data_IF_736273965918
#
_entry.id   IF_736273965918
#
_cell.length_a   1.000
_cell.length_b   1.000
_cell.length_c   1.000
_cell.angle_alpha   90.00
_cell.angle_beta   90.00
_cell.angle_gamma   90.00
#
_symmetry.space_group_name_H-M   'P 1'
#
loop_
_entity.id
_entity.type
_entity.pdbx_description
1 polymer ?
#
# COMPACT_ATOMS: atom_id res chain seq x y z
N UNK A 1 -30.02 18.61 35.22
CA UNK A 1 -30.88 17.64 35.91
C UNK A 1 -30.45 15.85 35.82
N UNK A 2 -30.01 15.23 36.09
CA UNK A 2 -29.95 13.77 35.45
C UNK A 2 -31.16 12.72 36.49
N UNK A 3 -31.71 11.72 35.65
CA UNK A 3 -31.50 10.34 35.99
C UNK A 3 -32.93 9.50 34.72
N UNK A 4 -32.20 8.83 34.64
CA UNK A 4 -33.59 7.12 34.31
C UNK A 4 -32.98 6.57 33.08
N UNK A 5 -32.27 5.97 32.98
CA UNK A 5 -31.67 3.98 33.14
C UNK A 5 -32.69 3.54 31.69
N UNK A 6 -31.83 2.75 30.80
CA UNK A 6 -32.20 1.58 30.31
C UNK A 6 -31.11 1.37 30.16
N UNK A 7 -30.14 0.19 30.70
CA UNK A 7 -29.28 -1.00 30.29
C UNK A 7 -29.99 -2.09 30.29
N UNK A 8 -30.58 -2.89 29.30
CA UNK A 8 -30.78 -4.10 29.51
C UNK A 8 -29.77 -4.64 29.58
N UNK A 9 -29.01 -5.58 30.73
CA UNK A 9 -28.09 -6.39 30.61
C UNK A 9 -29.04 -7.91 30.54
N UNK A 10 -28.64 -8.71 29.95
CA UNK A 10 -29.49 -9.78 29.25
C UNK A 10 -28.53 -11.04 30.27
N UNK A 11 -28.76 -11.11 31.73
CA UNK A 11 -27.82 -12.18 32.44
C UNK A 11 -28.64 -13.15 32.19
N UNK A 12 -27.96 -14.34 31.48
CA UNK A 12 -28.71 -15.23 30.85
C UNK A 12 -28.19 -15.89 32.42
N UNK A 13 -29.25 -16.54 33.47
CA UNK A 13 -29.08 -17.35 34.61
C UNK A 13 -29.28 -18.55 33.95
N UNK A 14 -27.38 -19.51 34.31
CA UNK A 14 -27.50 -21.03 33.78
C UNK A 14 -27.15 -21.62 34.85
N UNK A 15 -28.06 -22.20 35.53
CA UNK A 15 -28.19 -23.19 36.74
C UNK A 15 -27.37 -24.30 36.73
N UNK A 16 -25.96 -24.02 37.84
CA UNK A 16 -24.74 -24.81 37.67
C UNK A 16 -25.60 -25.89 38.67
N UNK A 17 -25.73 -26.51 38.21
CA UNK A 17 -26.19 -27.95 39.32
C UNK A 17 -25.06 -29.12 38.79
N UNK A 18 -24.86 -28.96 40.45
CA UNK A 18 -23.31 -29.91 40.72
C UNK A 18 -23.18 -31.21 41.39
N UNK A 19 -22.92 -32.23 40.04
CA UNK A 19 -22.80 -33.54 40.24
C UNK A 19 -21.36 -33.66 40.48
N UNK A 20 -20.73 -34.33 41.40
CA UNK A 20 -19.47 -34.61 41.52
C UNK A 20 -19.60 -36.15 41.61
N UNK A 21 -19.29 -36.58 40.67
CA UNK A 21 -18.68 -38.13 41.06
C UNK A 21 -18.72 -38.71 39.21
N UNK A 22 -17.18 -39.49 39.01
CA UNK A 22 -16.90 -40.40 38.14
C UNK A 22 -15.74 -39.94 37.76
N UNK A 23 -14.51 -40.42 38.63
CA UNK A 23 -12.62 -40.50 38.42
C UNK A 23 -12.78 -41.33 37.07
N UNK A 24 -12.38 -40.60 35.47
CA UNK A 24 -11.10 -41.26 35.08
C UNK A 24 -10.97 -40.55 33.81
N UNK A 25 -11.78 -39.85 33.39
CA UNK A 25 -11.35 -39.07 32.13
C UNK A 25 -11.95 -37.48 31.41
N UNK A 26 -10.73 -36.91 32.07
CA UNK A 26 -11.16 -35.52 31.54
C UNK A 26 -9.68 -34.86 30.74
N UNK A 27 -8.88 -35.24 30.81
CA UNK A 27 -7.71 -34.41 30.70
C UNK A 27 -6.80 -34.53 28.83
N UNK A 28 -7.27 -35.34 28.05
CA UNK A 28 -7.56 -35.93 26.78
C UNK A 28 -8.20 -34.74 26.16
N UNK A 29 -9.63 -34.44 26.38
CA UNK A 29 -10.67 -33.36 25.94
C UNK A 29 -10.45 -32.25 25.99
N UNK A 30 -9.80 -31.67 27.25
CA UNK A 30 -8.94 -30.47 27.44
C UNK A 30 -8.06 -29.87 26.60
N UNK A 31 -7.09 -31.27 26.20
CA UNK A 31 -5.73 -31.05 25.60
C UNK A 31 -5.57 -30.76 23.87
N UNK A 32 -6.92 -31.32 23.69
CA UNK A 32 -7.59 -31.55 22.22
C UNK A 32 -8.04 -30.13 22.21
N UNK A 33 -9.39 -29.92 22.99
CA UNK A 33 -9.71 -28.60 22.66
C UNK A 33 -8.84 -27.05 22.63
N UNK A 34 -7.47 -27.40 23.39
CA UNK A 34 -6.59 -26.51 23.28
C UNK A 34 -5.74 -26.34 22.08
N UNK A 35 -5.67 -27.88 21.21
CA UNK A 35 -4.42 -27.79 20.00
C UNK A 35 -5.38 -27.08 18.87
N UNK A 36 -6.96 -27.62 19.31
CA UNK A 36 -8.20 -27.34 18.17
C UNK A 36 -8.26 -25.40 18.09
N UNK A 37 -8.25 -24.64 19.90
CA UNK A 37 -8.22 -23.07 19.72
C UNK A 37 -6.41 -22.60 19.41
N UNK A 38 -5.67 -23.30 19.76
CA UNK A 38 -4.55 -22.89 19.10
C UNK A 38 -4.14 -22.57 17.43
N UNK A 39 -5.05 -23.86 16.94
CA UNK A 39 -5.01 -23.79 15.57
C UNK A 39 -5.45 -23.06 15.13
N UNK A 40 -6.85 -22.57 15.65
CA UNK A 40 -7.58 -21.45 15.24
C UNK A 40 -7.22 -19.88 15.47
N UNK A 41 -6.48 -20.16 16.66
CA UNK A 41 -5.90 -18.51 16.22
C UNK A 41 -4.87 -18.23 15.65
N UNK A 42 -3.87 -19.61 15.26
CA UNK A 42 -2.97 -19.09 14.11
C UNK A 42 -3.69 -18.62 12.96
N UNK A 43 -4.91 -19.28 12.45
CA UNK A 43 -6.12 -19.38 11.18
C UNK A 43 -6.24 -17.48 11.21
N UNK A 44 -6.43 -17.38 12.57
CA UNK A 44 -6.81 -15.91 12.71
C UNK A 44 -5.82 -14.72 12.36
N UNK A 45 -4.85 -15.09 12.96
CA UNK A 45 -3.78 -14.42 12.72
C UNK A 45 -3.11 -14.27 11.49
N UNK A 46 -3.34 -15.36 10.41
CA UNK A 46 -2.83 -15.38 9.17
C UNK A 46 -4.01 -14.93 8.50
N UNK A 47 -5.08 -14.96 8.92
CA UNK A 47 -5.88 -13.95 7.90
C UNK A 47 -6.24 -12.41 8.44
N UNK A 48 -5.86 -12.17 9.63
CA UNK A 48 -5.44 -10.82 10.08
C UNK A 48 -4.46 -10.41 9.13
N UNK A 49 -3.61 -10.70 9.18
CA UNK A 49 -2.34 -10.10 7.91
C UNK A 49 -2.32 -10.00 6.61
N UNK A 50 -3.13 -10.81 6.21
CA UNK A 50 -3.49 -10.91 4.55
C UNK A 50 -4.55 -9.85 4.69
N UNK A 51 -5.35 -9.40 5.60
CA UNK A 51 -6.54 -7.88 5.74
C UNK A 51 -5.66 -7.13 5.87
N UNK A 52 -4.94 -7.19 6.92
CA UNK A 52 -3.94 -5.92 6.95
C UNK A 52 -3.34 -5.40 5.77
N UNK A 53 -2.41 -6.49 4.91
CA UNK A 53 -1.82 -6.41 3.60
C UNK A 53 -2.73 -6.16 2.67
N UNK A 54 -3.83 -6.70 2.48
CA UNK A 54 -4.85 -5.96 1.31
C UNK A 54 -5.51 -4.49 2.09
N UNK A 55 -5.39 -4.25 2.69
CA UNK A 55 -6.03 -2.49 3.31
C UNK A 55 -4.81 -1.75 3.37
N UNK A 56 -3.52 -1.69 3.27
CA UNK A 56 -2.41 -1.01 2.81
C UNK A 56 -2.41 -0.88 1.77
N UNK A 57 -2.12 -1.96 0.30
CA UNK A 57 -2.26 -2.14 -0.90
C UNK A 57 -3.05 -0.94 -1.50
N UNK A 58 -4.32 -1.31 -0.79
CA UNK A 58 -5.83 -0.56 -1.53
C UNK A 58 -5.84 1.22 -1.04
N UNK A 59 -5.40 1.53 0.10
CA UNK A 59 -5.34 2.91 0.39
C UNK A 59 -4.19 3.77 -0.70
N UNK A 60 -2.72 2.75 -0.77
CA UNK A 60 -1.94 3.15 -1.16
C UNK A 60 -2.46 3.46 -2.73
N UNK A 61 -3.41 2.39 -3.41
CA UNK A 61 -3.97 2.50 -4.56
C UNK A 61 -4.59 3.78 -4.29
N UNK A 62 -5.67 3.92 -3.89
CA UNK A 62 -6.37 4.87 -4.01
C UNK A 62 -5.36 6.07 -3.65
N UNK A 63 -4.90 6.29 -3.09
CA UNK A 63 -3.94 7.70 -2.98
C UNK A 63 -3.33 7.95 -4.43
N UNK A 64 -2.75 7.15 -5.04
CA UNK A 64 -2.24 6.98 -7.02
C UNK A 64 -3.01 7.70 -7.56
N UNK A 65 -4.32 6.53 -7.32
CA UNK A 65 -5.19 7.08 -8.51
C UNK A 65 -5.61 8.98 -7.99
N UNK A 66 -5.84 9.17 -7.24
CA UNK A 66 -6.41 10.45 -6.72
C UNK A 66 -5.37 11.53 -7.92
N UNK A 67 -3.80 11.07 -7.38
CA UNK A 67 -3.30 12.00 -7.80
C UNK A 67 -3.42 11.81 -9.28
N UNK A 68 -3.57 10.92 -9.89
CA UNK A 68 -3.45 10.52 -11.57
C UNK A 68 -5.62 11.32 -12.11
N UNK A 69 -5.77 11.50 -11.58
CA UNK A 69 -7.53 11.60 -11.50
C UNK A 69 -7.30 13.32 -11.48
N UNK A 70 -6.71 14.00 -10.24
CA UNK A 70 -7.00 15.74 -9.86
C UNK A 70 -6.07 16.11 -10.73
N UNK A 71 -4.70 15.36 -11.39
CA UNK A 71 -3.98 16.20 -12.81
C UNK A 71 -4.67 16.27 -13.54
N UNK A 72 -5.66 15.23 -14.05
CA UNK A 72 -6.01 14.72 -15.17
C UNK A 72 -7.54 15.72 -15.69
N UNK A 73 -7.68 16.00 -14.20
CA UNK A 73 -9.31 16.84 -14.16
C UNK A 73 -8.90 18.04 -14.03
N UNK A 74 -7.80 18.89 -14.00
CA UNK A 74 -7.62 19.86 -13.65
C UNK A 74 -8.56 20.98 -14.17
N UNK A 75 -8.93 21.12 -15.55
CA UNK A 75 -9.00 21.84 -16.94
C UNK A 75 -10.97 21.78 -16.31
N UNK A 76 -11.29 20.73 -16.56
CA UNK A 76 -12.74 20.59 -17.28
C UNK A 76 -13.71 20.90 -15.93
N UNK A 77 -12.64 20.23 -14.62
CA UNK A 77 -13.72 20.02 -13.78
C UNK A 77 -13.48 18.80 -12.52
N UNK A 78 -13.81 18.69 -11.58
CA UNK A 78 -14.22 17.25 -10.93
C UNK A 78 -14.71 17.03 -9.77
N UNK A 79 -15.31 15.96 -9.66
CA UNK A 79 -15.80 15.71 -7.70
C UNK A 79 -15.50 16.86 -6.71
N UNK A 80 -14.00 17.41 -6.55
CA UNK A 80 -13.76 18.11 -5.39
C UNK A 80 -14.26 19.39 -5.69
N UNK A 81 -13.78 20.21 -6.93
CA UNK A 81 -14.66 21.68 -7.47
C UNK A 81 -15.45 21.97 -8.30
N UNK A 82 -15.80 20.71 -8.75
CA UNK A 82 -17.16 20.82 -9.04
C UNK A 82 -16.75 21.05 -10.61
N UNK A 83 -18.41 21.20 -11.54
CA UNK A 83 -18.19 20.82 -12.73
C UNK A 83 -18.46 22.24 -13.58
N UNK A 84 -18.13 23.13 -13.19
CA UNK A 84 -18.75 24.62 -13.92
C UNK A 84 -17.66 25.05 -15.25
N UNK A 85 -16.35 24.47 -15.23
CA UNK A 85 -15.87 24.31 -16.44
C UNK A 85 -15.95 23.73 -17.81
N UNK A 86 -17.17 23.36 -17.68
CA UNK A 86 -17.94 22.63 -19.20
C UNK A 86 -18.67 23.32 -19.53
N UNK A 87 -19.73 24.19 -18.25
CA UNK A 87 -20.72 25.37 -18.56
C UNK A 87 -19.94 26.63 -19.41
N UNK A 88 -18.70 26.49 -18.77
CA UNK A 88 -18.51 28.28 -18.92
C UNK A 88 -17.20 28.11 -20.36
N UNK A 89 -16.26 27.08 -20.64
CA UNK A 89 -15.00 27.59 -21.79
C UNK A 89 -14.44 28.80 -20.85
N UNK A 90 -14.17 29.24 -19.63
CA UNK A 90 -13.22 29.99 -19.42
C UNK A 90 -12.21 29.20 -18.60
N UNK A 91 -11.05 29.24 -19.72
CA UNK A 91 -10.10 28.74 -19.02
C UNK A 91 -9.36 29.16 -17.81
N UNK A 92 -9.50 30.32 -17.58
CA UNK A 92 -8.54 32.17 -17.06
C UNK A 92 -8.73 32.09 -15.27
N UNK A 93 -9.96 31.19 -14.75
CA UNK A 93 -9.62 30.57 -12.99
C UNK A 93 -8.38 30.59 -12.59
N UNK A 94 -7.33 31.28 -12.32
CA UNK A 94 -6.11 30.83 -11.83
C UNK A 94 -6.01 29.22 -11.53
N UNK A 95 -5.28 28.92 -12.66
CA UNK A 95 -4.68 26.57 -12.26
C UNK A 95 -4.64 26.76 -10.73
N UNK A 96 -5.52 26.45 -9.88
CA UNK A 96 -5.03 26.13 -8.48
C UNK A 96 -4.46 24.78 -8.48
N UNK A 97 -3.09 24.72 -8.12
CA UNK A 97 -2.43 23.51 -7.57
C UNK A 97 -3.35 22.19 -6.91
N UNK A 98 -3.31 21.06 -7.35
CA UNK A 98 -4.35 20.46 -5.86
C UNK A 98 -3.13 20.46 -4.71
N UNK A 99 -4.02 20.32 -3.56
CA UNK A 99 -2.80 20.27 -2.23
C UNK A 99 -3.36 18.52 -1.60
N UNK A 100 -3.11 18.30 -0.98
CA UNK A 100 -3.15 17.37 -0.06
C UNK A 100 -4.64 17.25 0.58
N UNK A 101 -4.94 18.23 0.88
CA UNK A 101 -6.18 18.53 1.51
C UNK A 101 -7.04 18.15 0.24
N UNK A 102 -7.20 17.88 -0.69
CA UNK A 102 -7.97 17.71 -2.11
C UNK A 102 -8.15 16.03 -2.28
N UNK A 103 -7.39 15.40 -1.50
CA UNK A 103 -7.38 13.88 -1.39
C UNK A 103 -9.00 13.38 -0.83
N UNK A 104 -9.80 13.65 -0.45
CA UNK A 104 -10.84 13.38 0.11
C UNK A 104 -11.47 11.39 0.23
N UNK A 105 -10.94 10.84 -1.19
CA UNK A 105 -10.93 9.68 -0.44
C UNK A 105 -10.05 8.57 0.31
N UNK A 106 -8.36 9.50 0.03
CA UNK A 106 -7.31 9.03 1.08
C UNK A 106 -7.85 9.72 2.26
N UNK A 107 -8.71 11.02 2.71
CA UNK A 107 -8.90 11.64 4.22
C UNK A 107 -10.03 10.82 4.04
N UNK A 108 -10.70 10.25 3.79
CA UNK A 108 -11.73 8.76 4.63
C UNK A 108 -11.55 8.15 5.30
N UNK A 109 -10.03 7.61 5.43
CA UNK A 109 -9.27 6.81 5.96
C UNK A 109 -8.44 7.52 6.66
N UNK A 110 -8.82 6.94 8.56
CA UNK A 110 -7.57 7.39 9.40
C UNK A 110 -6.17 6.78 9.23
N UNK A 111 -6.30 5.63 8.43
CA UNK A 111 -4.94 4.69 8.58
C UNK A 111 -4.33 4.90 7.39
N UNK A 112 -4.56 5.90 6.20
CA UNK A 112 -4.14 5.89 5.15
C UNK A 112 -2.43 6.43 4.90
N UNK A 113 -2.29 7.09 6.15
CA UNK A 113 -1.28 8.01 6.24
C UNK A 113 0.53 6.57 6.59
N UNK A 114 -0.39 5.79 7.52
CA UNK A 114 0.27 4.86 7.78
C UNK A 114 0.69 3.81 6.92
N UNK A 115 -0.23 3.44 5.95
CA UNK A 115 -0.01 3.05 4.59
C UNK A 115 0.80 3.20 3.98
N UNK A 116 1.04 4.63 3.10
CA UNK A 116 1.90 5.09 2.61
C UNK A 116 3.41 5.36 3.67
N UNK A 117 3.81 5.60 4.74
CA UNK A 117 4.96 4.94 5.03
C UNK A 117 5.28 4.10 5.14
N UNK A 118 4.65 2.94 5.35
CA UNK A 118 4.68 1.03 5.37
C UNK A 118 5.03 1.03 3.42
N UNK A 119 4.89 1.89 2.76
CA UNK A 119 5.08 1.29 1.47
C UNK A 119 6.18 1.93 0.78
N UNK A 120 6.43 3.09 1.66
CA UNK A 120 7.88 3.91 1.25
C UNK A 120 8.98 2.59 1.81
N UNK A 121 9.05 1.94 3.34
CA UNK A 121 9.75 1.54 3.62
C UNK A 121 10.15 0.02 2.54
N UNK A 122 9.28 -0.19 2.65
CA UNK A 122 8.95 -1.37 1.49
C UNK A 122 10.16 -1.42 0.19
N UNK A 123 9.90 -0.43 -0.15
CA UNK A 123 10.50 0.02 -1.88
C UNK A 123 12.29 0.42 -1.70
N UNK A 124 12.49 1.57 -0.43
CA UNK A 124 13.70 1.85 -0.24
C UNK A 124 14.87 0.10 0.70
N UNK A 125 13.78 -0.26 0.93
CA UNK A 125 14.58 -1.89 1.21
C UNK A 125 14.45 -2.62 -0.34
N UNK A 126 13.95 -2.53 -1.05
CA UNK A 126 14.23 -3.19 -2.26
C UNK A 126 15.62 -2.75 -2.95
N UNK A 127 16.16 -1.24 -3.13
CA UNK A 127 16.94 -0.90 -3.44
C UNK A 127 18.57 -1.51 -3.10
N UNK A 128 18.25 -1.79 -1.77
CA UNK A 128 19.82 -2.04 -1.09
C UNK A 128 20.08 -3.39 -1.54
N UNK A 129 18.94 -4.66 -2.09
CA UNK A 129 19.22 -5.74 -2.61
C UNK A 129 19.54 -5.98 -3.80
N UNK A 130 18.97 -4.64 -4.80
CA UNK A 130 19.14 -4.40 -6.22
C UNK A 130 21.06 -4.50 -6.44
N UNK A 131 21.48 -3.55 -5.27
CA UNK A 131 22.91 -3.06 -5.70
C UNK A 131 23.91 -4.24 -5.15
N UNK A 132 23.24 -5.10 -4.05
CA UNK A 132 24.79 -6.67 -3.76
C UNK A 132 24.30 -7.99 -5.05
N UNK A 133 23.77 -7.75 -5.94
CA UNK A 133 24.05 -8.63 -7.08
C UNK A 133 24.59 -8.00 -8.57
N UNK A 134 25.36 -7.01 -8.23
CA UNK A 134 26.70 -6.76 -9.09
C UNK A 134 27.94 -7.13 -8.97
N UNK A 135 28.17 -8.00 -8.65
CA UNK A 135 29.67 -8.48 -8.34
C UNK A 135 30.54 -8.60 -9.81
N UNK A 136 31.75 -8.17 -10.65
CA UNK A 136 31.84 -8.11 -11.91
C UNK A 136 32.02 -9.46 -12.44
N UNK A 137 32.00 -9.91 -14.01
CA UNK A 137 32.41 -10.95 -14.28
C UNK A 137 33.92 -10.59 -14.87
N UNK A 138 34.99 -11.17 -14.80
CA UNK A 138 36.22 -11.45 -15.39
C UNK A 138 35.91 -11.05 -17.13
N UNK A 139 36.29 -10.43 -17.65
CA UNK A 139 36.88 -10.76 -19.10
C UNK A 139 38.30 -11.40 -19.22
N UNK A 140 37.59 -13.13 -19.62
CA UNK A 140 38.80 -13.68 -20.28
C UNK A 140 39.31 -12.83 -21.89
N UNK A 141 40.57 -13.02 -21.71
CA UNK A 141 41.50 -12.94 -22.78
C UNK A 141 41.11 -13.00 -24.10
N UNK A 142 40.69 -11.96 -25.16
CA UNK A 142 40.95 -12.54 -26.55
C UNK A 142 41.17 -11.38 -27.52
N UNK A 143 42.46 -11.65 -27.52
CA UNK A 143 43.54 -11.65 -28.35
C UNK A 143 42.65 -10.76 -29.77
N UNK A 144 43.07 -9.53 -30.43
CA UNK A 144 42.20 -8.68 -31.39
C UNK A 144 43.02 -7.24 -31.56
N UNK A 145 43.63 -7.90 -32.87
CA UNK A 145 45.20 -6.98 -33.19
C UNK A 145 44.97 -5.50 -32.72
N UNK A 146 45.84 -5.05 -32.78
CA UNK A 146 46.66 -3.60 -32.63
C UNK A 146 46.41 -3.15 -34.29
N UNK A 147 45.80 -2.64 -34.82
CA UNK A 147 45.71 -1.88 -36.32
C UNK A 147 45.78 -0.34 -35.69
N UNK A 148 46.79 0.26 -35.87
CA UNK A 148 47.47 2.06 -35.42
C UNK A 148 46.50 3.49 -35.85
N UNK A 149 46.02 3.81 -35.31
CA UNK A 149 46.05 5.68 -35.12
C UNK A 149 46.01 5.77 -36.77
N UNK A 150 45.51 6.86 -37.44
CA UNK A 150 45.82 8.00 -37.70
C UNK A 150 44.90 8.98 -37.91
N UNK A 151 45.53 10.26 -37.31
CA UNK A 151 44.34 11.57 -37.24
C UNK A 151 44.70 12.29 -38.00
N UNK A 152 43.60 13.25 -38.45
CA UNK A 152 43.77 15.06 -39.13
C UNK A 152 43.43 14.38 -40.56
N UNK A 153 42.28 15.18 -40.91
CA UNK A 153 42.21 17.00 -41.47
C UNK A 153 40.87 16.95 -42.00
N UNK A 154 39.72 17.56 -41.07
CA UNK A 154 39.80 19.37 -41.07
C UNK A 154 39.58 19.88 -42.97
N UNK A 155 38.67 20.64 -43.20
CA UNK A 155 38.33 21.46 -44.28
C UNK A 155 38.08 20.80 -45.59
N UNK A 156 37.09 21.29 -46.48
CA UNK A 156 36.46 22.78 -46.80
C UNK A 156 34.87 22.61 -46.89
N UNK A 157 34.11 23.78 -47.17
CA UNK A 157 33.03 24.03 -48.32
C UNK A 157 33.98 24.54 -49.83
N UNK A 158 32.83 23.58 -50.14
CA UNK A 158 32.36 24.71 -51.91
C UNK A 158 31.01 24.09 -52.44
N UNK A 159 29.77 24.51 -52.30
CA UNK A 159 29.77 25.45 -53.55
C UNK A 159 29.56 24.81 -54.65
N UNK A 160 29.03 24.40 -55.22
CA UNK A 160 28.34 24.52 -56.92
C UNK A 160 27.09 23.65 -57.26
N UNK A 161 26.25 24.67 -57.86
CA UNK A 161 25.45 24.79 -59.01
C UNK A 161 23.92 23.37 -58.92
#
# INVERSE_FOLDING_TARGET
>A
MPDVTSRKDNTSSTSNSSSIATASEPTQVTRQKYDETKAELQALLNRKKQVDSNLINLEHSIYLFEGSYLEDTQSNGNIIRGFDGYLTNRGDKRKQKFTELDRLFSLSSSTYQKALALKEDQDSSQDDRSLKKRKPKLTTGGDVQRKKKRLGSVQATDDDD
#
